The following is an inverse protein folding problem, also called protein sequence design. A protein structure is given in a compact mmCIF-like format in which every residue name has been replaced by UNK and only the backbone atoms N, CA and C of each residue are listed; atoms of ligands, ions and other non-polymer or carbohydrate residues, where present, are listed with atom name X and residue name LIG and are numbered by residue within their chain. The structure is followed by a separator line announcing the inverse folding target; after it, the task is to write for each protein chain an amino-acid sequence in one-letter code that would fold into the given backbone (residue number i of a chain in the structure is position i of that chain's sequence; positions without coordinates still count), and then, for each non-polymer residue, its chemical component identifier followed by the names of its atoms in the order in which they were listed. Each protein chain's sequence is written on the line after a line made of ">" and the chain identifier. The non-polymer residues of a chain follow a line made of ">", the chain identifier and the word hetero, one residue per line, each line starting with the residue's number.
data_IF_681475890329
#
_entry.id   IF_681475890329
#
_cell.length_a   1.000
_cell.length_b   1.000
_cell.length_c   1.000
_cell.angle_alpha   90.00
_cell.angle_beta   90.00
_cell.angle_gamma   90.00
#
_symmetry.space_group_name_H-M   'P 1'
#
loop_
_entity.id
_entity.type
_entity.pdbx_description
1 polymer ?
#
# COMPACT_ATOMS: atom_id res chain seq x y z
N UNK A 1 -3.17 -0.16 20.48
CA UNK A 1 -1.54 -0.79 19.38
C UNK A 1 -0.54 -1.40 20.41
N UNK A 2 -0.15 -2.23 20.15
CA UNK A 2 1.12 -2.92 20.88
C UNK A 2 1.95 -4.01 20.38
N UNK A 3 2.95 -4.15 21.09
CA UNK A 3 3.88 -4.87 20.22
C UNK A 3 4.47 -6.29 21.27
N UNK A 4 4.54 -6.89 20.64
CA UNK A 4 4.85 -8.18 21.08
C UNK A 4 6.19 -8.94 20.90
N UNK A 5 7.20 -9.01 22.03
CA UNK A 5 8.33 -9.84 22.12
C UNK A 5 8.18 -11.15 21.82
N UNK A 6 8.87 -11.76 20.76
CA UNK A 6 8.91 -13.37 20.35
C UNK A 6 9.98 -14.24 20.52
N UNK A 7 10.55 -13.90 20.93
CA UNK A 7 12.63 -14.08 21.00
C UNK A 7 13.53 -13.09 20.86
N UNK A 8 14.52 -13.52 21.87
CA UNK A 8 15.67 -12.59 21.68
C UNK A 8 15.88 -11.87 23.20
N UNK A 9 17.01 -11.06 23.44
CA UNK A 9 17.63 -10.19 24.40
C UNK A 9 17.24 -8.81 24.30
N UNK A 10 16.20 -7.82 24.47
CA UNK A 10 16.66 -6.65 23.87
C UNK A 10 15.04 -6.51 24.00
N UNK A 11 14.77 -5.09 23.15
CA UNK A 11 13.61 -4.15 23.09
C UNK A 11 12.84 -4.44 21.61
N UNK A 12 11.63 -4.02 22.13
CA UNK A 12 10.87 -4.04 20.95
C UNK A 12 9.71 -3.04 21.07
N UNK A 13 9.72 -1.98 20.09
CA UNK A 13 9.33 -0.38 20.66
C UNK A 13 8.32 -0.21 19.09
N UNK A 14 6.93 0.55 19.55
CA UNK A 14 6.16 0.62 18.94
C UNK A 14 5.82 2.88 19.66
N UNK A 15 6.52 3.30 18.51
CA UNK A 15 5.95 4.79 18.63
C UNK A 15 5.20 5.51 17.63
N UNK A 16 4.38 6.56 18.27
CA UNK A 16 3.41 7.34 17.16
C UNK A 16 3.97 8.76 17.23
N UNK A 17 4.07 9.76 16.32
CA UNK A 17 4.58 11.21 16.04
C UNK A 17 6.26 10.68 16.60
N UNK A 18 6.62 10.17 16.20
CA UNK A 18 8.47 10.15 16.37
C UNK A 18 9.27 10.80 16.15
N UNK A 19 9.79 11.70 17.10
CA UNK A 19 10.74 12.44 16.32
C UNK A 19 10.05 13.68 15.69
N UNK A 20 8.78 14.06 15.80
CA UNK A 20 8.19 15.13 15.49
C UNK A 20 7.47 14.91 14.24
N UNK A 21 7.80 13.23 13.29
CA UNK A 21 6.80 13.37 12.00
C UNK A 21 5.68 12.47 12.19
N UNK A 22 5.00 13.02 11.52
CA UNK A 22 3.38 12.27 11.67
C UNK A 22 3.40 10.70 11.11
N UNK A 23 4.43 10.02 12.09
CA UNK A 23 4.25 8.30 11.37
C UNK A 23 4.19 7.38 12.94
N UNK A 24 3.83 6.56 12.40
CA UNK A 24 4.14 5.23 13.22
C UNK A 24 5.86 4.23 13.08
N UNK A 25 6.20 4.63 14.19
CA UNK A 25 7.65 3.81 13.99
C UNK A 25 7.94 2.36 15.04
N UNK A 26 8.28 1.66 14.24
CA UNK A 26 8.39 -0.02 15.15
C UNK A 26 9.82 -0.13 14.27
N UNK A 27 9.90 -0.23 16.07
CA UNK A 27 11.59 -0.89 15.84
C UNK A 27 11.97 -2.21 16.88
N UNK A 28 13.12 -3.40 16.55
CA UNK A 28 13.40 -3.98 17.36
C UNK A 28 14.93 -4.14 17.15
N UNK A 29 15.68 -4.11 18.59
CA UNK A 29 17.17 -4.34 18.67
C UNK A 29 17.52 -5.58 17.93
N UNK A 30 18.79 -5.25 17.57
CA UNK A 30 19.71 -6.67 16.73
C UNK A 30 19.54 -8.21 17.55
N UNK A 31 18.82 -8.99 16.29
CA UNK A 31 18.34 -10.55 16.80
C UNK A 31 17.75 -10.69 18.23
N UNK A 32 16.73 -9.10 18.02
CA UNK A 32 15.31 -9.43 18.50
C UNK A 32 14.32 -9.92 17.75
N UNK A 33 13.08 -11.00 18.12
CA UNK A 33 12.19 -10.98 17.26
C UNK A 33 11.08 -10.75 17.53
N UNK A 34 10.60 -10.08 17.31
CA UNK A 34 9.00 -9.38 17.58
C UNK A 34 8.13 -8.86 16.81
N UNK A 35 6.72 -8.57 16.83
CA UNK A 35 5.68 -7.94 16.00
C UNK A 35 5.08 -6.87 16.66
N UNK A 36 4.48 -5.80 15.82
CA UNK A 36 3.96 -5.17 15.61
C UNK A 36 2.63 -5.25 15.17
N UNK A 37 1.40 -4.71 16.22
CA UNK A 37 -0.19 -5.24 15.93
C UNK A 37 -0.56 -3.58 16.09
N UNK A 38 -1.13 -3.07 15.21
CA UNK A 38 -2.26 -2.06 15.39
C UNK A 38 -3.58 -2.37 14.96
N UNK A 39 -4.71 -1.88 15.84
CA UNK A 39 -5.86 -2.29 15.79
C UNK A 39 -6.74 -0.63 15.97
N UNK A 40 -7.89 -1.05 14.83
CA UNK A 40 -8.67 -0.07 14.67
C UNK A 40 -10.34 -1.14 15.20
N UNK A 41 -10.70 -0.73 15.78
CA UNK A 41 -11.73 -1.88 16.93
C UNK A 41 -12.81 -0.76 17.44
N UNK A 42 -12.71 0.47 17.30
CA UNK A 42 -13.74 1.31 18.33
C UNK A 42 -13.04 2.23 19.44
N UNK A 43 -13.74 2.63 20.48
CA UNK A 43 -13.25 3.17 21.35
C UNK A 43 -13.34 2.40 22.79
N UNK A 44 -12.48 1.41 23.18
CA UNK A 44 -12.72 0.60 24.28
C UNK A 44 -11.72 0.65 25.26
N UNK A 45 -10.67 1.82 24.78
CA UNK A 45 -9.59 2.56 25.55
C UNK A 45 -8.62 1.21 26.04
N UNK A 46 -8.19 0.17 25.50
CA UNK A 46 -7.68 -1.25 25.39
C UNK A 46 -6.90 -1.48 24.36
N UNK A 47 -5.61 -1.96 24.42
CA UNK A 47 -4.73 -2.90 23.66
C UNK A 47 -4.89 -4.44 23.79
N UNK A 48 -5.93 -4.52 23.02
CA UNK A 48 -6.11 -6.05 22.87
C UNK A 48 -5.64 -6.55 21.93
N UNK A 49 -5.33 -7.88 21.53
CA UNK A 49 -5.09 -8.77 20.64
C UNK A 49 -5.93 -9.11 19.72
N UNK A 50 -7.07 -9.62 20.53
CA UNK A 50 -8.55 -9.85 20.57
C UNK A 50 -9.05 -8.26 20.35
N UNK A 51 -9.37 -8.55 18.96
CA UNK A 51 -10.31 -6.92 18.77
C UNK A 51 -12.07 -6.77 19.50
N UNK A 52 -12.36 -5.62 19.77
CA UNK A 52 -13.62 -5.45 21.01
C UNK A 52 -14.54 -5.08 19.88
N UNK A 53 -14.42 -4.82 18.60
CA UNK A 53 -15.27 -5.37 17.38
C UNK A 53 -17.03 -3.63 17.56
N UNK A 54 -15.83 -2.82 17.69
CA UNK A 54 -16.98 -1.63 18.22
C UNK A 54 -16.84 -0.31 16.85
N UNK A 55 -16.14 -0.79 15.87
CA UNK A 55 -16.45 -0.06 14.63
C UNK A 55 -17.90 0.58 14.33
N UNK A 56 -18.71 -0.07 14.29
CA UNK A 56 -19.83 -0.24 13.78
C UNK A 56 -20.34 -0.40 12.25
N UNK A 57 -20.33 -1.29 11.68
CA UNK A 57 -20.39 -1.67 10.52
C UNK A 57 -20.09 -0.66 9.49
N UNK A 58 -18.71 -0.62 10.07
CA UNK A 58 -17.61 0.63 8.75
C UNK A 58 -18.02 -0.36 7.26
N UNK A 59 -18.39 0.65 6.11
CA UNK A 59 -18.19 0.03 4.86
C UNK A 59 -16.89 0.78 4.22
N UNK A 60 -15.69 0.29 4.19
CA UNK A 60 -14.32 0.91 3.38
C UNK A 60 -14.52 0.86 2.21
N UNK A 61 -15.55 0.29 1.60
CA UNK A 61 -15.60 0.60 0.29
C UNK A 61 -16.29 1.73 -0.56
N UNK A 62 -17.02 2.31 0.59
CA UNK A 62 -17.77 3.73 0.69
C UNK A 62 -18.74 3.72 -1.41
N UNK A 63 -19.53 2.75 -0.98
CA UNK A 63 -20.36 2.26 -2.05
C UNK A 63 -19.95 1.81 -3.37
N UNK A 64 -18.82 1.29 -3.21
CA UNK A 64 -18.07 0.73 -3.95
C UNK A 64 -17.21 1.83 -4.75
N UNK A 65 -17.05 3.04 -4.20
CA UNK A 65 -15.93 4.10 -4.77
C UNK A 65 -14.37 3.71 -4.02
N UNK A 66 -14.02 2.79 -3.15
CA UNK A 66 -12.59 2.25 -2.43
C UNK A 66 -12.43 0.82 -3.31
N UNK A 67 -12.28 0.10 -3.96
CA UNK A 67 -11.14 -0.63 -4.27
C UNK A 67 -10.56 -1.51 -3.73
N UNK A 68 -9.53 -0.78 -2.37
CA UNK A 68 -8.77 -1.61 -1.83
C UNK A 68 -7.94 -0.69 -0.85
N UNK A 69 -7.21 -0.90 0.31
CA UNK A 69 -6.26 -0.12 1.12
C UNK A 69 -4.71 0.34 0.78
N UNK A 70 -4.87 1.54 0.36
CA UNK A 70 -3.25 1.42 0.33
C UNK A 70 -2.58 2.21 1.69
N UNK A 71 -1.35 1.57 1.53
CA UNK A 71 -0.04 2.09 2.39
C UNK A 71 0.82 2.68 1.99
N UNK A 72 1.85 4.16 2.93
CA UNK A 72 2.53 4.41 2.55
C UNK A 72 3.39 3.49 3.64
N UNK A 73 4.62 2.76 3.67
CA UNK A 73 5.24 2.54 4.87
C UNK A 73 6.69 2.29 4.41
N UNK A 74 7.59 1.97 5.27
CA UNK A 74 9.51 1.77 4.66
C UNK A 74 9.59 0.96 5.62
N UNK A 75 10.46 -0.09 5.55
CA UNK A 75 10.89 -1.28 5.90
C UNK A 75 12.40 -1.20 5.52
N UNK A 76 13.56 -1.75 6.72
CA UNK A 76 15.02 -1.83 6.17
C UNK A 76 15.51 -3.23 6.54
N UNK A 77 14.85 -3.93 6.70
CA UNK A 77 14.79 -5.51 6.47
C UNK A 77 14.44 -6.28 5.63
N UNK A 78 14.95 -7.64 4.84
CA UNK A 78 14.51 -8.33 4.13
C UNK A 78 13.41 -9.74 4.89
N UNK A 79 12.99 -10.00 3.93
CA UNK A 79 12.37 -11.51 4.48
C UNK A 79 10.73 -11.44 4.82
N UNK A 80 10.62 -11.76 5.99
CA UNK A 80 9.27 -11.96 6.23
C UNK A 80 9.00 -11.03 6.57
N UNK A 81 9.68 -9.51 6.83
CA UNK A 81 9.83 -8.48 7.42
C UNK A 81 8.49 -7.52 5.93
N UNK A 82 9.22 -8.01 4.76
CA UNK A 82 8.45 -7.75 3.83
C UNK A 82 6.81 -7.60 3.47
N UNK A 83 6.59 -8.85 4.32
CA UNK A 83 4.76 -8.92 4.79
C UNK A 83 4.07 -8.29 5.30
N UNK A 84 3.19 -7.26 5.05
CA UNK A 84 2.04 -6.90 6.08
C UNK A 84 0.78 -7.69 5.51
N UNK A 85 0.35 -8.08 6.93
CA UNK A 85 -1.31 -8.74 7.27
C UNK A 85 -2.01 -7.80 7.88
N UNK A 86 -3.29 -8.21 6.53
CA UNK A 86 -4.56 -7.24 7.53
C UNK A 86 -5.79 -8.49 7.93
N UNK A 87 -6.63 -7.76 9.07
CA UNK A 87 -7.36 -8.84 8.75
C UNK A 87 -8.54 -7.82 9.17
N UNK A 88 -9.35 -8.23 8.68
CA UNK A 88 -11.51 -7.53 8.97
C UNK A 88 -12.21 -8.17 9.28
N UNK A 89 -12.67 -7.80 10.58
CA UNK A 89 -13.67 -8.21 11.58
C UNK A 89 -14.94 -8.48 11.54
N UNK A 90 -16.29 -9.06 11.21
CA UNK A 90 -17.62 -8.65 11.53
C UNK A 90 -18.12 -8.45 13.21
N UNK A 91 -19.43 -8.75 13.42
CA UNK A 91 -19.57 -9.16 14.99
C UNK A 91 -19.04 -10.53 15.39
N UNK A 92 -18.05 -11.10 15.13
CA UNK A 92 -17.09 -12.27 16.03
C UNK A 92 -16.13 -11.89 15.94
N UNK A 93 -14.71 -12.05 16.69
CA UNK A 93 -13.34 -11.44 16.75
C UNK A 93 -12.61 -12.87 16.37
N UNK A 94 -13.82 -14.05 16.13
CA UNK A 94 -13.55 -15.51 15.72
C UNK A 94 -13.78 -15.84 14.15
N UNK A 95 -14.21 -14.68 13.72
CA UNK A 95 -14.71 -14.76 11.94
C UNK A 95 -13.90 -13.58 11.31
N UNK A 96 -12.99 -13.76 10.29
CA UNK A 96 -12.29 -12.77 10.02
C UNK A 96 -11.87 -13.27 8.51
N UNK A 97 -11.97 -12.07 7.44
CA UNK A 97 -11.23 -12.16 6.18
C UNK A 97 -9.84 -11.57 6.29
N UNK A 98 -8.83 -11.86 5.65
CA UNK A 98 -7.41 -12.10 5.75
C UNK A 98 -6.85 -11.51 4.30
N UNK A 99 -6.04 -10.38 4.06
CA UNK A 99 -5.24 -10.23 2.89
C UNK A 99 -3.96 -9.92 3.43
N UNK A 100 -2.98 -10.09 2.40
CA UNK A 100 -1.37 -9.95 2.49
C UNK A 100 -0.76 -9.78 1.24
N UNK A 101 0.10 -8.63 1.93
CA UNK A 101 0.85 -7.55 0.85
C UNK A 101 2.34 -7.66 0.83
N UNK A 102 2.99 -7.81 -0.06
CA UNK A 102 4.11 -7.61 0.14
C UNK A 102 4.79 -6.06 -0.36
N UNK A 103 5.44 -5.93 0.70
CA UNK A 103 6.26 -4.16 0.30
C UNK A 103 7.25 -4.20 0.00
N UNK A 104 7.97 -3.77 -0.61
CA UNK A 104 9.37 -3.46 -1.00
C UNK A 104 10.02 -2.87 0.04
N UNK A 105 11.37 -3.74 0.18
CA UNK A 105 12.47 -2.86 1.09
C UNK A 105 13.21 -1.56 0.98
N UNK A 106 13.24 -0.84 2.20
CA UNK A 106 13.40 0.74 1.53
C UNK A 106 14.73 1.00 2.53
N UNK A 107 14.68 2.57 3.13
CA UNK A 107 15.57 2.57 4.46
C UNK A 107 15.38 3.26 5.26
N UNK A 108 14.11 2.53 5.82
CA UNK A 108 12.93 2.20 7.01
C UNK A 108 12.21 3.63 6.68
N UNK A 109 12.59 4.40 5.86
CA UNK A 109 11.94 5.92 5.55
C UNK A 109 10.31 5.29 4.95
N UNK A 110 9.28 5.99 5.60
CA UNK A 110 8.10 5.80 4.99
C UNK A 110 8.01 6.08 3.25
N UNK A 111 8.80 5.55 2.06
CA UNK A 111 8.27 6.19 0.96
C UNK A 111 8.37 5.05 0.11
N UNK A 112 8.01 3.65 0.29
CA UNK A 112 7.24 2.77 -0.19
C UNK A 112 5.84 3.30 -0.81
N UNK A 113 5.16 2.80 -1.39
CA UNK A 113 3.59 2.00 -1.32
C UNK A 113 2.96 0.79 -1.71
N UNK A 114 2.10 0.49 -1.04
CA UNK A 114 1.31 -0.96 -1.47
C UNK A 114 0.31 -0.83 -1.48
N UNK A 115 -0.47 -1.39 -2.69
CA UNK A 115 -2.32 -1.26 -2.45
C UNK A 115 -2.62 -2.65 -2.41
N UNK A 116 -3.69 -3.03 -1.49
CA UNK A 116 -3.81 -4.20 -1.64
C UNK A 116 -5.66 -4.32 -1.59
N UNK A 117 -5.95 -4.80 -2.98
CA UNK A 117 -7.20 -4.93 -3.62
C UNK A 117 -8.36 -5.92 -2.47
N UNK A 118 -9.15 -5.00 -2.25
CA UNK A 118 -10.37 -5.76 -1.24
C UNK A 118 -10.57 -7.20 -2.56
N UNK A 119 -10.56 -7.08 -3.14
CA UNK A 119 -10.81 -8.45 -4.29
C UNK A 119 -9.74 -9.92 -3.83
N UNK A 120 -8.29 -9.31 -3.47
CA UNK A 120 -7.42 -10.40 -2.72
C UNK A 120 -6.88 -10.22 -1.07
N UNK A 121 -8.55 -9.62 -0.37
CA UNK A 121 -8.56 -10.11 0.69
C UNK A 121 -9.34 -11.50 0.94
N UNK A 122 -8.89 -12.49 1.56
CA UNK A 122 -9.99 -13.99 1.37
C UNK A 122 -10.60 -14.02 3.02
N UNK A 123 -12.12 -14.76 2.48
CA UNK A 123 -12.83 -14.46 4.05
C UNK A 123 -14.06 -14.61 3.52
N UNK A 124 -15.19 -14.67 4.73
CA UNK A 124 -16.10 -14.38 5.28
C UNK A 124 -16.76 -13.44 5.50
N UNK A 125 -16.01 -12.18 6.13
CA UNK A 125 -15.84 -11.01 6.31
C UNK A 125 -15.94 -9.96 4.89
N UNK A 126 -17.34 -9.02 5.00
CA UNK A 126 -17.27 -8.42 3.41
C UNK A 126 -16.27 -6.96 4.00
N UNK A 127 -15.44 -6.35 3.42
CA UNK A 127 -15.14 -4.69 3.32
C UNK A 127 -16.25 -3.87 3.59
N UNK A 128 -17.65 -4.42 2.88
CA UNK A 128 -18.74 -3.30 3.06
C UNK A 128 -19.37 -3.57 4.48
N UNK A 129 -18.89 -4.39 5.61
CA UNK A 129 -19.21 -4.23 6.76
C UNK A 129 -18.19 -4.75 7.97
N UNK A 130 -17.24 -3.75 8.22
CA UNK A 130 -16.50 -4.05 9.09
C UNK A 130 -16.29 -3.72 10.64
N UNK A 131 -16.31 -4.21 11.79
CA UNK A 131 -16.41 -4.02 12.35
C UNK A 131 -15.20 -3.76 13.27
N UNK A 132 -14.18 -4.44 13.09
CA UNK A 132 -12.56 -4.55 13.51
C UNK A 132 -11.87 -4.12 12.45
N UNK A 133 -10.69 -3.71 12.40
CA UNK A 133 -9.17 -3.97 11.75
C UNK A 133 -8.06 -4.20 12.31
N UNK A 134 -7.37 -5.34 11.75
CA UNK A 134 -6.15 -5.20 12.77
C UNK A 134 -5.03 -5.30 11.43
N UNK A 135 -3.67 -4.88 11.92
CA UNK A 135 -2.09 -4.73 10.71
C UNK A 135 -1.69 -5.57 11.25
N UNK A 136 -0.65 -5.96 11.00
CA UNK A 136 0.22 -7.18 11.25
C UNK A 136 1.76 -6.41 10.78
N UNK A 137 2.57 -6.36 11.06
CA UNK A 137 4.11 -5.86 10.11
C UNK A 137 5.06 -6.45 11.25
N UNK A 138 6.59 -6.72 10.48
CA UNK A 138 7.36 -7.09 11.04
C UNK A 138 7.40 -8.21 11.17
N UNK A 139 6.72 -9.43 11.68
CA UNK A 139 6.13 -10.64 12.07
C UNK A 139 8.00 -11.44 11.41
N UNK A 140 8.17 -12.24 12.41
CA UNK A 140 9.36 -13.06 13.03
C UNK A 140 10.58 -12.35 12.29
N UNK A 141 10.49 -11.22 11.99
CA UNK A 141 11.96 -10.58 11.43
C UNK A 141 13.24 -9.75 12.41
N UNK A 142 14.00 -10.22 12.58
CA UNK A 142 14.89 -9.73 13.47
C UNK A 142 15.45 -8.45 12.65
N UNK A 143 15.87 -7.39 13.80
CA UNK A 143 16.41 -5.91 13.56
C UNK A 143 16.03 -5.34 12.06
N UNK A 144 13.99 -4.87 12.86
CA UNK A 144 13.55 -4.24 11.65
C UNK A 144 13.61 -2.78 12.56
N UNK A 145 14.38 -1.50 11.05
CA UNK A 145 13.24 -0.25 11.87
C UNK A 145 12.52 0.01 10.53
N UNK A 146 11.40 0.26 11.12
CA UNK A 146 10.00 0.38 10.04
C UNK A 146 9.33 1.95 10.38
N UNK A 147 8.53 2.22 9.04
CA UNK A 147 8.02 3.51 9.47
C UNK A 147 6.50 3.27 8.89
N UNK A 148 5.63 3.31 9.18
CA UNK A 148 4.31 3.84 8.68
C UNK A 148 3.53 4.93 8.67
N UNK A 149 3.15 5.58 7.38
CA UNK A 149 2.87 7.10 7.22
C UNK A 149 1.48 6.81 7.03
N UNK A 150 1.01 6.51 5.83
CA UNK A 150 -0.73 6.42 5.33
C UNK A 150 -0.94 5.18 5.35
N UNK A 151 -2.08 5.08 6.10
CA UNK A 151 -3.19 3.53 5.54
C UNK A 151 -4.84 4.24 5.66
N UNK A 152 -5.39 3.93 4.57
CA UNK A 152 -5.97 4.27 4.24
C UNK A 152 -6.96 4.17 2.79
N UNK A 153 -8.47 2.88 3.18
CA UNK A 153 -9.18 2.88 2.30
C UNK A 153 -8.87 4.29 0.57
N UNK A 154 -8.97 3.29 -0.56
CA UNK A 154 -8.73 3.91 -1.72
C UNK A 154 -9.64 3.20 -2.81
N UNK A 155 -10.13 4.38 -3.77
CA UNK A 155 -10.63 3.78 -4.78
C UNK A 155 -9.64 3.92 -6.24
N UNK A 156 -10.13 3.42 -7.13
CA UNK A 156 -9.55 2.96 -8.01
C UNK A 156 -9.01 4.43 -8.73
N UNK A 157 -8.15 4.57 -9.05
CA UNK A 157 -7.33 5.94 -10.33
C UNK A 157 -7.72 5.04 -11.18
N UNK A 158 -8.60 5.30 -11.84
CA UNK A 158 -9.05 4.88 -13.27
C UNK A 158 -8.60 6.02 -14.20
N UNK A 159 -6.78 5.48 -14.48
CA UNK A 159 -6.83 6.11 -15.69
C UNK A 159 -6.97 5.72 -16.71
N UNK A 160 -7.98 6.72 -17.69
CA UNK A 160 -8.32 6.23 -19.07
C UNK A 160 -7.51 6.23 -20.03
N UNK A 161 -6.99 5.55 -20.69
CA UNK A 161 -5.83 5.26 -21.15
C UNK A 161 -6.69 4.98 -22.97
N UNK A 162 -7.54 5.22 -23.25
CA UNK A 162 -8.61 5.20 -24.51
C UNK A 162 -8.31 6.46 -25.17
N UNK A 163 -8.60 7.48 -24.59
CA UNK A 163 -7.32 8.71 -25.06
C UNK A 163 -6.26 9.13 -25.35
N UNK A 164 -5.51 7.79 -25.86
CA UNK A 164 -3.97 7.71 -26.39
C UNK A 164 -4.31 8.89 -27.92
N UNK A 165 -3.75 10.48 -27.90
CA UNK A 165 -3.73 11.13 -29.22
C UNK A 165 -3.30 10.21 -30.46
N UNK A 166 -3.92 9.53 -31.06
CA UNK A 166 -2.74 8.90 -32.31
C UNK A 166 -2.00 9.99 -32.97
N UNK A 167 -0.66 9.69 -32.78
CA UNK A 167 0.29 10.63 -33.69
C UNK A 167 0.06 10.90 -34.64
N UNK A 168 -0.42 12.10 -34.97
CA UNK A 168 -0.49 13.17 -36.39
C UNK A 168 -0.14 12.36 -37.75
N UNK A 169 -0.29 11.40 -37.63
CA UNK A 169 0.65 10.17 -38.65
C UNK A 169 0.14 11.52 -40.10
N UNK A 170 -0.91 12.01 -40.74
CA UNK A 170 -1.13 12.67 -41.37
C UNK A 170 -0.16 14.60 -41.45
N UNK A 171 0.35 14.88 -40.64
CA UNK A 171 1.69 15.53 -40.28
C UNK A 171 2.62 15.24 -40.80
N UNK A 172 3.28 14.27 -40.53
CA UNK A 172 4.34 13.60 -40.98
C UNK A 172 4.02 13.20 -42.22
N UNK A 173 3.14 12.72 -42.78
CA UNK A 173 3.15 12.08 -44.57
C UNK A 173 3.55 13.28 -45.13
N UNK A 174 2.46 14.65 -44.77
CA UNK A 174 2.18 15.55 -45.53
C UNK A 174 3.96 16.11 -45.54
N UNK A 175 4.35 16.32 -44.21
CA UNK A 175 5.65 17.16 -44.49
C UNK A 175 6.44 16.12 -45.21
N UNK A 176 6.62 14.70 -44.91
CA UNK A 176 7.46 14.04 -46.08
C UNK A 176 6.99 13.69 -47.55
N UNK A 177 5.72 14.28 -47.90
CA UNK A 177 5.23 14.28 -49.08
C UNK A 177 6.01 15.63 -50.09
N UNK A 178 5.57 16.82 -48.91
CA UNK A 178 6.34 18.41 -49.92
C UNK A 178 7.87 18.63 -49.55
N UNK A 179 8.91 17.83 -48.64
CA UNK A 179 9.95 17.33 -48.73
C UNK A 179 10.71 16.33 -49.98
N UNK A 180 9.75 15.89 -50.35
CA UNK A 180 10.35 14.77 -51.38
C UNK A 180 9.63 15.73 -52.81
N UNK A 181 8.37 16.62 -52.97
CA UNK A 181 8.37 17.17 -54.05
C UNK A 181 9.31 18.37 -54.33
N UNK A 182 9.58 18.62 -53.36
CA UNK A 182 10.80 19.90 -52.90
C UNK A 182 12.15 19.65 -53.42
N UNK A 183 12.29 18.25 -53.25
CA UNK A 183 13.88 17.52 -53.50
C UNK A 183 13.53 17.62 -54.83
N UNK A 184 12.69 16.79 -55.73
CA UNK A 184 12.47 16.29 -56.60
C UNK A 184 12.64 17.50 -58.32
N UNK A 185 11.87 18.59 -57.29
CA UNK A 185 12.08 20.15 -58.68
C UNK A 185 13.67 20.51 -58.53
N UNK A 186 14.18 20.46 -57.16
CA UNK A 186 15.86 20.79 -57.68
C UNK A 186 16.95 19.91 -58.39
N UNK A 187 16.25 18.65 -58.66
CA UNK A 187 16.92 17.67 -59.72
C UNK A 187 16.80 18.13 -60.77
N UNK A 188 15.61 18.52 -61.32
CA UNK A 188 15.40 18.67 -62.91
C UNK A 188 16.00 20.01 -63.01
N UNK A 189 16.24 21.19 -61.97
CA UNK A 189 16.96 22.37 -62.46
C UNK A 189 18.23 22.15 -62.12
N UNK A 190 19.07 20.82 -61.87
CA UNK A 190 20.66 21.10 -61.84
C UNK A 190 20.99 20.47 -63.35
N UNK A 191 20.12 19.82 -63.81
CA UNK A 191 20.74 19.05 -64.77
C UNK A 191 20.75 19.48 -66.10
N UNK A 192 20.85 20.85 -66.41
CA UNK A 192 20.84 21.72 -67.58
C UNK A 192 22.41 22.26 -67.13
#
# INVERSE_FOLDING_TARGET
>A
MYVRLISGIGEVQLRTNAFGVAVIQYDNTSGVVGNGILTWDGEDMSASPVPTLGLGDVDLTEDGLNTGIFFRLGIDSTGKSEELRIRLYDDDPGIYSEGIIQFPVTDGTAKGSAFLAFSDITGPVSPSKVNAIQIWFGEDSPSIDAQIDVIGAMGPVQQNFEIVPEPNSFVIMLIGLTAWLALRRRREVSGR
#
